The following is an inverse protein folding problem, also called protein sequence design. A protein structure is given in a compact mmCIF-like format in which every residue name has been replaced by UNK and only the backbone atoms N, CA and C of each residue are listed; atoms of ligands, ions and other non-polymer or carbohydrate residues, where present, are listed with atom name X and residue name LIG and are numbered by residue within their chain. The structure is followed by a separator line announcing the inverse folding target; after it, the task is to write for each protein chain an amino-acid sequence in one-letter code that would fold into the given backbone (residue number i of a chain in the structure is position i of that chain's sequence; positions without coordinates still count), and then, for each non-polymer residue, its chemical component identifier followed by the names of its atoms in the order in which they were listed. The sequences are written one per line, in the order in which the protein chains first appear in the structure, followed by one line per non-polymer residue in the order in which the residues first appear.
data_IF_354574488733
#
_entry.id   IF_354574488733
#
_cell.length_a   1.000
_cell.length_b   1.000
_cell.length_c   1.000
_cell.angle_alpha   90.00
_cell.angle_beta   90.00
_cell.angle_gamma   90.00
#
_symmetry.space_group_name_H-M   'P 1'
#
loop_
_entity.id
_entity.type
_entity.pdbx_description
1 polymer ?
#
# COMPACT_ATOMS: atom_id res chain seq x y z
N UNK A 1 69.80 -5.60 24.64
CA UNK A 1 70.45 -5.65 23.55
C UNK A 1 70.07 -7.04 23.66
N UNK A 2 69.48 -8.05 22.03
CA UNK A 2 69.40 -8.79 21.59
C UNK A 2 69.60 -8.65 20.50
N UNK A 3 70.41 -9.52 19.47
CA UNK A 3 71.15 -9.54 18.31
C UNK A 3 70.21 -10.27 17.20
N UNK A 4 70.18 -9.60 15.72
CA UNK A 4 70.00 -10.27 14.93
C UNK A 4 70.31 -11.32 14.17
N UNK A 5 69.97 -12.21 13.94
CA UNK A 5 70.05 -13.04 12.84
C UNK A 5 69.29 -13.20 11.50
N UNK A 6 69.56 -12.81 10.72
CA UNK A 6 68.81 -13.03 9.37
C UNK A 6 69.23 -14.34 8.43
N UNK A 7 68.15 -15.30 8.19
CA UNK A 7 68.44 -16.37 7.08
C UNK A 7 68.56 -16.05 5.46
N UNK A 8 69.58 -16.62 5.14
CA UNK A 8 70.50 -16.69 3.87
C UNK A 8 69.62 -16.93 2.68
N UNK A 9 69.29 -16.48 1.49
CA UNK A 9 69.01 -16.99 0.59
C UNK A 9 69.12 -18.05 -0.53
N UNK A 10 68.58 -18.71 -0.36
CA UNK A 10 68.85 -19.70 -1.47
C UNK A 10 67.43 -20.57 -1.57
N UNK A 11 66.67 -20.35 -2.71
CA UNK A 11 66.40 -20.95 -3.52
C UNK A 11 65.18 -20.84 -4.16
N UNK A 12 65.77 -19.83 -4.87
CA UNK A 12 64.35 -19.63 -6.29
C UNK A 12 64.21 -20.67 -7.38
N UNK A 13 62.59 -21.07 -7.57
CA UNK A 13 61.96 -21.30 -8.44
C UNK A 13 62.23 -22.76 -9.99
N UNK A 14 61.13 -23.56 -9.02
CA UNK A 14 60.61 -24.46 -10.12
C UNK A 14 59.68 -25.05 -9.55
N UNK A 15 58.38 -25.11 -9.45
CA UNK A 15 56.60 -24.99 -10.00
C UNK A 15 55.90 -24.20 -10.31
N UNK A 16 55.80 -23.33 -11.32
CA UNK A 16 54.50 -22.59 -11.86
C UNK A 16 54.06 -23.27 -12.93
N UNK A 17 54.14 -24.82 -12.89
CA UNK A 17 53.75 -25.62 -14.02
C UNK A 17 53.23 -27.07 -13.35
N UNK A 18 52.64 -27.17 -12.66
CA UNK A 18 51.89 -28.63 -11.87
C UNK A 18 51.07 -28.17 -11.01
N UNK A 19 50.14 -27.32 -11.28
CA UNK A 19 48.33 -27.51 -10.70
C UNK A 19 46.92 -27.28 -11.33
N UNK A 20 46.85 -27.78 -13.06
CA UNK A 20 45.53 -28.42 -13.79
C UNK A 20 45.62 -29.50 -12.99
N UNK A 21 44.91 -30.38 -12.46
CA UNK A 21 44.10 -31.55 -12.28
C UNK A 21 43.53 -31.88 -10.70
N UNK A 22 42.42 -32.01 -10.30
CA UNK A 22 42.06 -32.47 -9.12
C UNK A 22 41.11 -31.73 -8.07
N UNK A 23 39.78 -30.82 -8.44
CA UNK A 23 39.07 -30.76 -7.33
C UNK A 23 38.51 -31.68 -7.27
N UNK A 24 37.97 -32.51 -5.94
CA UNK A 24 36.81 -33.15 -5.86
C UNK A 24 35.26 -33.09 -5.66
N UNK A 25 34.57 -33.60 -6.74
CA UNK A 25 32.85 -32.94 -6.82
C UNK A 25 32.59 -34.02 -5.01
N UNK A 26 32.72 -32.78 -4.29
CA UNK A 26 31.47 -33.31 -2.50
C UNK A 26 30.20 -32.89 -3.27
N UNK A 27 29.52 -33.86 -3.80
CA UNK A 27 28.21 -33.97 -4.02
C UNK A 27 27.59 -33.53 -2.41
N UNK A 28 27.01 -32.55 -2.48
CA UNK A 28 26.13 -32.41 -1.38
C UNK A 28 24.90 -32.77 -1.20
N UNK A 29 24.18 -33.83 -0.40
CA UNK A 29 22.84 -34.60 -0.75
C UNK A 29 22.37 -33.85 0.04
N UNK A 30 21.85 -32.74 -0.28
CA UNK A 30 20.64 -32.27 0.79
C UNK A 30 19.22 -33.07 0.33
N UNK A 31 19.20 -34.04 1.49
CA UNK A 31 18.05 -35.06 2.22
C UNK A 31 16.69 -33.48 2.58
N UNK A 32 15.99 -33.25 1.75
CA UNK A 32 14.35 -32.01 1.84
C UNK A 32 13.80 -33.15 2.45
N UNK A 33 13.37 -33.49 3.74
CA UNK A 33 12.01 -34.27 4.05
C UNK A 33 11.08 -34.04 3.55
N UNK A 34 10.21 -34.39 2.39
CA UNK A 34 8.98 -34.31 2.01
C UNK A 34 8.03 -33.93 3.10
N UNK A 35 7.91 -32.85 3.92
CA UNK A 35 6.38 -32.94 4.46
C UNK A 35 5.25 -33.00 3.42
N UNK A 36 4.62 -34.05 3.54
CA UNK A 36 3.23 -34.02 2.56
C UNK A 36 1.99 -33.14 3.40
N UNK A 37 1.88 -31.63 2.60
CA UNK A 37 0.38 -30.93 3.22
C UNK A 37 -0.48 -31.32 2.13
N UNK A 38 -1.56 -31.60 2.83
CA UNK A 38 -3.19 -32.16 2.12
C UNK A 38 -3.46 -30.84 1.07
N UNK A 39 -2.77 -30.03 0.31
CA UNK A 39 -3.74 -29.55 -0.54
C UNK A 39 -4.80 -30.22 -1.08
N UNK A 40 -6.39 -29.82 -0.61
CA UNK A 40 -7.56 -29.83 -1.66
C UNK A 40 -7.42 -28.58 -1.92
N UNK A 41 -7.52 -28.42 -3.38
CA UNK A 41 -8.08 -27.64 -3.94
C UNK A 41 -9.54 -27.40 -4.33
N UNK A 42 -9.76 -26.42 -3.34
CA UNK A 42 -11.52 -25.58 -3.51
C UNK A 42 -11.99 -24.87 -4.88
N UNK A 43 -12.28 -25.13 -5.74
CA UNK A 43 -12.26 -24.86 -6.70
C UNK A 43 -12.99 -23.42 -7.11
N UNK A 44 -12.80 -22.15 -7.82
CA UNK A 44 -13.56 -21.25 -7.87
C UNK A 44 -14.88 -21.10 -8.37
N UNK A 45 -15.57 -20.41 -7.72
CA UNK A 45 -17.09 -20.11 -8.34
C UNK A 45 -17.12 -19.02 -7.33
N UNK A 46 -17.73 -17.70 -7.31
CA UNK A 46 -18.19 -16.20 -6.98
C UNK A 46 -17.64 -15.23 -6.76
N UNK A 47 -16.93 -14.49 -7.56
CA UNK A 47 -17.64 -12.44 -7.48
C UNK A 47 -18.77 -12.24 -6.66
N UNK A 48 -18.27 -12.00 -5.44
CA UNK A 48 -19.58 -11.38 -4.86
C UNK A 48 -18.85 -11.23 -3.42
N UNK A 49 -18.09 -11.54 -3.13
CA UNK A 49 -17.33 -11.05 -1.62
C UNK A 49 -16.60 -9.68 -1.55
N UNK A 50 -16.23 -8.99 -2.38
CA UNK A 50 -15.64 -8.02 -2.51
C UNK A 50 -16.48 -6.91 -2.19
N UNK A 51 -17.39 -6.52 -2.22
CA UNK A 51 -18.92 -5.40 -2.26
C UNK A 51 -19.45 -5.54 -0.39
N UNK A 52 -19.23 -6.69 0.41
CA UNK A 52 -19.36 -6.98 1.63
C UNK A 52 -18.51 -6.17 2.69
N UNK A 53 -17.41 -5.97 2.02
CA UNK A 53 -16.43 -5.58 3.42
C UNK A 53 -15.70 -4.37 3.37
N UNK A 54 -15.90 -3.50 1.97
CA UNK A 54 -16.22 -2.20 2.08
C UNK A 54 -17.12 -1.36 2.40
N UNK A 55 -18.49 -2.11 2.84
CA UNK A 55 -19.54 -1.64 3.72
C UNK A 55 -19.38 -1.79 4.81
N UNK A 56 -18.26 -2.78 4.97
CA UNK A 56 -17.80 -3.05 6.79
C UNK A 56 -17.31 -2.25 7.71
N UNK A 57 -16.25 -1.38 6.78
CA UNK A 57 -14.82 -0.33 7.15
C UNK A 57 -16.19 1.15 7.15
N UNK A 58 -16.83 1.16 6.13
CA UNK A 58 -17.88 2.57 6.32
C UNK A 58 -19.23 2.71 7.14
N UNK A 59 -19.37 1.60 7.41
CA UNK A 59 -20.88 2.11 8.74
C UNK A 59 -20.05 2.67 9.96
N UNK A 60 -19.42 2.66 10.26
CA UNK A 60 -18.55 3.35 11.17
C UNK A 60 -18.59 4.93 11.48
N UNK A 61 -18.94 5.70 9.96
CA UNK A 61 -19.00 7.18 10.17
C UNK A 61 -20.09 7.76 9.30
N UNK A 62 -21.38 7.49 9.38
CA UNK A 62 -22.22 8.68 9.54
C UNK A 62 -22.67 9.58 10.48
N UNK A 63 -21.74 11.09 9.92
CA UNK A 63 -22.54 11.76 10.06
C UNK A 63 -23.27 13.11 8.81
N UNK A 64 -24.63 13.28 8.85
CA UNK A 64 -24.53 13.88 7.59
C UNK A 64 -23.99 15.27 7.42
N UNK A 65 -23.62 15.68 6.28
CA UNK A 65 -23.23 16.99 5.76
C UNK A 65 -24.62 17.56 5.36
N UNK A 66 -24.52 19.06 5.56
CA UNK A 66 -25.29 19.89 4.59
C UNK A 66 -25.59 20.31 3.39
N UNK A 67 -26.30 20.16 2.48
CA UNK A 67 -26.24 20.42 1.12
C UNK A 67 -26.31 22.21 0.99
N UNK A 68 -25.46 22.36 -0.12
CA UNK A 68 -25.05 24.18 -0.52
C UNK A 68 -26.22 24.85 -1.29
N UNK A 69 -25.87 26.09 -1.32
CA UNK A 69 -26.98 26.99 -1.23
C UNK A 69 -27.35 26.62 -3.13
N UNK A 70 -28.72 27.45 -3.45
CA UNK A 70 -29.08 27.67 -5.15
C UNK A 70 -28.28 28.48 -5.42
N UNK A 71 -28.55 28.88 -7.06
CA UNK A 71 -27.66 29.92 -7.49
C UNK A 71 -28.87 31.23 -7.83
N UNK A 72 -27.95 32.38 -7.52
CA UNK A 72 -28.35 33.60 -7.95
C UNK A 72 -29.12 34.21 -8.88
N UNK A 73 -30.41 34.37 -8.91
CA UNK A 73 -31.59 34.91 -10.53
C UNK A 73 -31.77 36.62 -9.96
N UNK A 74 -30.86 37.63 -10.76
CA UNK A 74 -31.15 38.83 -10.57
C UNK A 74 -31.44 39.80 -11.65
N UNK A 75 -32.76 39.86 -12.13
CA UNK A 75 -32.81 41.31 -12.42
C UNK A 75 -35.20 40.90 -12.89
N UNK A 76 -35.92 41.64 -12.86
CA UNK A 76 -35.52 43.49 -12.82
C UNK A 76 -36.38 43.87 -11.99
N UNK A 77 -35.88 45.20 -12.06
CA UNK A 77 -37.21 46.69 -12.26
C UNK A 77 -36.58 48.13 -12.55
N UNK A 78 -37.45 48.85 -13.29
CA UNK A 78 -37.60 49.72 -14.02
C UNK A 78 -37.93 51.09 -13.02
N UNK A 79 -38.13 51.98 -14.37
CA UNK A 79 -38.31 53.43 -13.95
C UNK A 79 -37.82 54.68 -13.61
N UNK A 80 -37.94 55.66 -14.29
CA UNK A 80 -38.59 56.49 -15.33
C UNK A 80 -37.78 57.71 -15.16
N UNK A 81 -37.76 58.49 -16.05
CA UNK A 81 -37.73 59.81 -16.41
C UNK A 81 -37.97 60.36 -18.00
N UNK A 82 -39.08 60.96 -17.85
CA UNK A 82 -40.11 61.39 -19.52
C UNK A 82 -39.69 62.71 -19.77
N UNK A 83 -39.11 63.31 -20.87
CA UNK A 83 -39.64 64.33 -21.82
C UNK A 83 -39.80 63.90 -23.19
N UNK A 84 -40.33 64.05 -24.03
CA UNK A 84 -40.66 64.32 -25.71
C UNK A 84 -41.60 65.67 -25.94
N UNK A 85 -41.73 66.01 -27.09
CA UNK A 85 -41.46 65.27 -28.85
C UNK A 85 -40.43 66.30 -29.27
N UNK A 86 -39.38 65.80 -30.56
CA UNK A 86 -39.44 66.57 -31.27
C UNK A 86 -39.92 64.90 -32.55
N UNK A 87 -40.66 65.70 -33.67
CA UNK A 87 -40.92 64.63 -34.72
C UNK A 87 -40.60 65.29 -36.00
N UNK A 88 -40.13 64.93 -37.37
CA UNK A 88 -39.94 63.12 -37.35
C UNK A 88 -38.61 63.19 -39.04
N UNK A 89 -37.37 63.43 -38.69
CA UNK A 89 -36.09 62.59 -39.59
C UNK A 89 -36.04 61.27 -39.68
N UNK A 90 -37.21 60.90 -40.57
CA UNK A 90 -37.16 59.40 -41.49
C UNK A 90 -35.52 58.90 -42.18
N UNK A 91 -34.83 59.08 -41.69
CA UNK A 91 -33.44 58.88 -42.07
C UNK A 91 -33.78 56.69 -42.14
N UNK A 92 -33.61 56.33 -43.64
CA UNK A 92 -33.97 54.85 -43.67
C UNK A 92 -33.06 54.44 -42.74
N UNK A 93 -33.88 53.54 -41.38
CA UNK A 93 -33.16 52.95 -40.51
C UNK A 93 -33.42 51.72 -41.69
N UNK A 94 -32.36 51.03 -42.45
CA UNK A 94 -32.08 49.87 -43.03
C UNK A 94 -32.78 49.00 -41.94
N UNK A 95 -33.74 48.36 -41.80
CA UNK A 95 -33.98 47.34 -41.47
C UNK A 95 -33.64 46.19 -41.96
N UNK A 96 -32.13 45.74 -41.37
CA UNK A 96 -31.97 44.41 -41.63
C UNK A 96 -32.80 43.77 -41.39
N UNK A 97 -34.07 43.41 -41.95
CA UNK A 97 -35.07 42.01 -42.18
C UNK A 97 -33.97 41.19 -42.78
N UNK A 98 -33.71 40.68 -41.68
CA UNK A 98 -32.86 39.61 -42.04
C UNK A 98 -33.47 38.12 -43.41
N UNK A 99 -33.44 38.30 -44.70
CA UNK A 99 -33.37 37.79 -45.32
C UNK A 99 -33.54 36.22 -45.14
N UNK A 100 -35.33 35.77 -45.09
CA UNK A 100 -35.60 34.05 -44.34
C UNK A 100 -34.35 33.49 -44.58
N UNK A 101 -33.35 33.47 -45.63
CA UNK A 101 -31.85 32.67 -45.78
C UNK A 101 -30.91 33.28 -44.86
N UNK A 102 -30.82 34.64 -44.79
CA UNK A 102 -30.06 35.05 -43.40
C UNK A 102 -30.21 34.79 -42.09
N UNK A 103 -31.66 34.30 -41.74
CA UNK A 103 -32.41 34.10 -40.31
C UNK A 103 -31.90 32.35 -40.62
N UNK A 104 -31.95 31.93 -41.92
CA UNK A 104 -32.22 30.03 -41.85
C UNK A 104 -30.13 29.67 -41.33
N UNK A 105 -29.25 30.49 -41.97
CA UNK A 105 -28.20 30.60 -42.03
C UNK A 105 -27.84 30.59 -40.48
N UNK A 106 -28.24 31.90 -40.37
CA UNK A 106 -28.30 31.98 -38.26
C UNK A 106 -28.34 30.65 -37.44
N UNK A 107 -30.13 30.59 -37.67
CA UNK A 107 -30.46 29.61 -36.90
C UNK A 107 -29.38 27.69 -37.50
N UNK A 108 -28.85 27.75 -38.62
CA UNK A 108 -28.46 26.43 -38.91
C UNK A 108 -26.57 26.59 -37.70
N UNK A 109 -26.43 28.13 -38.06
CA UNK A 109 -25.02 28.05 -37.07
C UNK A 109 -25.22 27.80 -35.73
N UNK A 110 -25.91 28.59 -34.92
CA UNK A 110 -26.67 28.15 -33.80
C UNK A 110 -27.13 26.90 -33.91
N UNK A 111 -27.92 26.02 -34.31
CA UNK A 111 -28.15 24.81 -34.29
C UNK A 111 -26.71 23.88 -34.23
N UNK A 112 -25.78 24.06 -35.33
CA UNK A 112 -24.41 23.04 -35.37
C UNK A 112 -23.90 23.92 -34.14
N UNK A 113 -23.73 24.93 -33.85
CA UNK A 113 -23.02 25.61 -32.44
C UNK A 113 -23.50 24.38 -31.47
N UNK A 114 -25.02 24.61 -31.02
CA UNK A 114 -25.57 23.80 -29.82
C UNK A 114 -25.55 22.24 -30.35
N UNK A 115 -25.78 21.45 -30.88
CA UNK A 115 -25.15 20.27 -31.13
C UNK A 115 -23.66 20.19 -31.03
N UNK A 116 -22.79 20.73 -31.73
CA UNK A 116 -21.50 20.64 -31.37
C UNK A 116 -20.91 20.89 -29.93
N UNK A 117 -22.04 21.48 -29.05
CA UNK A 117 -21.14 21.58 -27.80
C UNK A 117 -21.92 20.98 -26.51
N UNK A 118 -23.07 19.76 -26.99
CA UNK A 118 -23.90 18.71 -26.36
C UNK A 118 -23.45 17.65 -26.75
N UNK A 119 -22.52 17.63 -27.69
CA UNK A 119 -21.35 15.92 -28.33
C UNK A 119 -20.24 16.86 -27.83
N UNK A 120 -19.75 17.85 -27.22
CA UNK A 120 -18.00 17.81 -26.74
C UNK A 120 -18.76 17.82 -24.98
N UNK A 121 -19.89 18.18 -24.32
CA UNK A 121 -20.36 17.94 -23.31
C UNK A 121 -20.49 16.04 -23.04
N UNK A 122 -20.87 15.57 -23.95
CA UNK A 122 -21.22 14.30 -24.04
C UNK A 122 -19.44 13.83 -23.80
N UNK A 123 -19.17 13.75 -25.03
CA UNK A 123 -17.82 13.32 -24.81
C UNK A 123 -17.05 13.89 -23.52
N UNK A 124 -17.02 14.54 -23.26
CA UNK A 124 -16.39 15.35 -22.18
C UNK A 124 -16.66 14.12 -20.84
N UNK A 125 -17.81 13.48 -20.78
CA UNK A 125 -18.70 13.93 -19.43
C UNK A 125 -18.26 11.34 -19.41
N UNK A 126 -18.57 11.22 -20.87
CA UNK A 126 -18.31 9.60 -20.91
C UNK A 126 -16.90 9.30 -20.90
N UNK A 127 -16.26 10.40 -21.25
CA UNK A 127 -14.41 10.27 -21.29
C UNK A 127 -14.19 10.32 -19.73
N UNK A 128 -14.37 11.13 -18.97
CA UNK A 128 -13.91 11.31 -17.91
C UNK A 128 -14.60 9.72 -17.07
N UNK A 129 -16.08 9.32 -17.14
CA UNK A 129 -16.14 8.30 -16.59
C UNK A 129 -15.37 6.58 -16.51
N UNK A 130 -14.96 7.38 -18.32
CA UNK A 130 -14.49 6.13 -18.66
C UNK A 130 -12.74 5.66 -18.10
N UNK A 131 -12.42 7.32 -17.95
CA UNK A 131 -10.86 7.20 -17.95
C UNK A 131 -11.01 7.19 -15.98
N UNK A 132 -11.78 7.33 -15.17
CA UNK A 132 -11.99 7.07 -13.89
C UNK A 132 -11.78 5.00 -14.13
N UNK A 133 -12.94 4.56 -14.52
CA UNK A 133 -12.91 3.48 -14.51
C UNK A 133 -11.68 2.49 -15.23
N UNK A 134 -11.20 3.05 -16.24
CA UNK A 134 -9.68 2.73 -16.46
C UNK A 134 -8.79 2.43 -15.43
N UNK A 135 -8.62 3.77 -14.47
CA UNK A 135 -7.77 3.82 -13.54
C UNK A 135 -7.87 3.67 -12.21
N UNK A 136 -9.81 3.27 -12.08
CA UNK A 136 -9.84 1.77 -10.96
C UNK A 136 -9.55 0.99 -11.07
N UNK A 137 -9.67 0.20 -12.38
CA UNK A 137 -9.32 -1.09 -12.52
C UNK A 137 -7.44 -1.26 -12.73
N UNK A 138 -6.89 -0.14 -13.28
CA UNK A 138 -5.37 0.01 -13.18
C UNK A 138 -4.83 -0.09 -11.83
N UNK A 139 -5.21 0.45 -10.51
CA UNK A 139 -5.18 0.46 -9.63
C UNK A 139 -5.26 -0.73 -8.79
N UNK A 140 -6.75 -1.66 -8.74
CA UNK A 140 -7.06 -2.46 -8.38
C UNK A 140 -5.75 -4.02 -9.34
N UNK A 141 -5.30 -3.72 -10.60
CA UNK A 141 -4.50 -4.66 -11.03
C UNK A 141 -3.20 -4.41 -10.10
N UNK A 142 -2.88 -3.11 -9.80
CA UNK A 142 -1.29 -3.14 -8.66
C UNK A 142 -1.72 -3.19 -7.70
N UNK A 143 -2.93 -3.29 -7.01
CA UNK A 143 -2.89 -3.47 -5.54
C UNK A 143 -3.04 -5.27 -5.73
N UNK A 144 -3.42 -5.91 -6.90
CA UNK A 144 -3.23 -7.36 -6.45
C UNK A 144 -1.84 -7.38 -6.45
N UNK A 145 -1.27 -7.39 -7.46
CA UNK A 145 0.40 -7.47 -7.18
C UNK A 145 1.10 -7.08 -6.15
N UNK A 146 0.79 -5.94 -5.78
CA UNK A 146 1.04 -5.25 -4.46
C UNK A 146 0.77 -6.24 -2.80
N UNK A 147 -0.46 -6.72 -3.38
CA UNK A 147 -0.84 -7.44 -2.14
C UNK A 147 0.18 -9.01 -1.74
N UNK A 148 0.22 -9.45 -3.16
CA UNK A 148 0.99 -10.67 -3.36
C UNK A 148 2.80 -10.18 -2.60
N UNK A 149 3.50 -9.28 -3.44
CA UNK A 149 4.95 -8.47 -2.46
C UNK A 149 4.26 -8.86 -0.82
N UNK A 150 3.25 -7.55 -0.75
CA UNK A 150 2.96 -7.75 0.90
C UNK A 150 3.08 -8.96 1.45
N UNK A 151 2.39 -10.09 1.22
CA UNK A 151 2.47 -10.94 1.28
C UNK A 151 3.99 -11.90 1.67
N UNK A 152 4.29 -11.83 0.66
CA UNK A 152 5.44 -12.03 0.49
C UNK A 152 6.43 -11.76 2.00
N UNK A 153 6.89 -10.42 2.02
CA UNK A 153 7.56 -9.62 2.95
C UNK A 153 7.05 -10.37 4.36
N UNK A 154 5.60 -10.38 4.67
CA UNK A 154 5.59 -10.77 5.71
C UNK A 154 5.92 -11.95 6.07
N UNK A 155 5.44 -13.08 5.25
CA UNK A 155 5.89 -14.29 5.29
C UNK A 155 7.36 -14.51 5.63
N UNK A 156 8.30 -14.05 5.10
CA UNK A 156 9.90 -13.72 5.07
C UNK A 156 10.30 -13.71 6.58
N UNK A 157 9.53 -12.53 7.15
CA UNK A 157 9.32 -12.07 8.36
C UNK A 157 9.19 -13.22 9.66
N UNK A 158 7.58 -13.85 8.80
CA UNK A 158 7.40 -15.24 9.54
C UNK A 158 8.27 -16.51 9.62
N UNK A 159 9.27 -16.89 8.46
CA UNK A 159 10.45 -17.49 8.16
C UNK A 159 11.20 -17.03 9.31
N UNK A 160 11.76 -16.32 9.40
CA UNK A 160 12.95 -15.48 10.01
C UNK A 160 12.91 -15.63 11.42
N UNK A 161 11.57 -15.52 12.00
CA UNK A 161 11.40 -15.52 13.41
C UNK A 161 11.47 -17.17 13.68
N UNK A 162 11.12 -17.97 13.07
CA UNK A 162 11.41 -19.38 13.29
C UNK A 162 12.93 -19.82 13.33
N UNK A 163 13.61 -19.32 11.70
CA UNK A 163 14.94 -19.73 12.13
C UNK A 163 15.62 -18.87 13.59
N UNK A 164 15.09 -17.79 14.04
CA UNK A 164 15.67 -17.17 15.46
C UNK A 164 15.92 -18.21 16.33
N UNK A 165 14.31 -18.86 16.06
CA UNK A 165 13.47 -20.03 17.54
C UNK A 165 14.48 -21.34 17.52
N UNK A 166 15.03 -21.54 16.33
CA UNK A 166 15.89 -22.83 16.06
C UNK A 166 17.66 -22.44 16.45
N UNK A 167 17.48 -21.27 17.22
CA UNK A 167 18.93 -21.73 17.43
C UNK A 167 19.22 -21.77 18.88
N UNK A 168 20.37 -22.59 18.96
CA UNK A 168 20.91 -23.86 20.33
C UNK A 168 21.18 -22.61 21.41
N UNK A 169 21.09 -21.46 21.25
CA UNK A 169 21.77 -20.85 22.69
C UNK A 169 20.06 -19.95 22.53
N UNK A 170 19.60 -19.44 21.94
CA UNK A 170 18.18 -19.27 22.50
C UNK A 170 17.43 -20.03 23.02
N UNK A 171 17.56 -21.83 22.52
CA UNK A 171 16.64 -22.33 23.07
C UNK A 171 17.24 -23.38 24.35
N UNK A 172 18.55 -22.66 24.61
CA UNK A 172 19.06 -23.00 26.05
C UNK A 172 18.76 -22.10 27.37
N UNK A 173 17.61 -23.02 28.11
CA UNK A 173 17.25 -22.09 29.13
C UNK A 173 17.90 -21.58 30.38
N UNK A 174 19.29 -22.27 30.34
CA UNK A 174 20.34 -22.23 31.49
C UNK A 174 21.24 -21.05 30.66
N UNK A 175 21.50 -20.77 29.30
CA UNK A 175 22.02 -19.52 28.89
C UNK A 175 21.94 -18.40 29.56
N UNK A 176 23.07 -17.40 29.74
CA UNK A 176 23.14 -15.95 30.75
C UNK A 176 22.23 -15.31 29.71
N UNK A 177 21.56 -13.88 30.35
CA UNK A 177 20.72 -13.08 29.78
C UNK A 177 21.87 -12.53 28.78
N UNK A 178 23.08 -11.99 29.02
CA UNK A 178 23.63 -11.53 28.45
C UNK A 178 24.29 -12.08 27.25
N UNK A 179 24.19 -13.53 27.54
CA UNK A 179 24.67 -14.38 26.19
C UNK A 179 23.71 -14.12 25.47
N UNK A 180 22.25 -14.51 25.79
CA UNK A 180 20.95 -14.17 24.35
C UNK A 180 21.16 -13.24 24.03
N UNK A 181 21.23 -12.30 25.00
CA UNK A 181 21.13 -10.75 24.13
C UNK A 181 22.01 -10.37 22.71
N UNK A 182 23.55 -11.09 23.44
CA UNK A 182 24.42 -10.69 22.04
C UNK A 182 24.16 -11.69 20.70
N UNK A 183 23.62 -13.02 20.97
CA UNK A 183 23.14 -13.94 20.27
C UNK A 183 21.90 -12.68 19.37
N UNK A 184 20.89 -12.59 19.82
CA UNK A 184 19.87 -12.23 18.80
C UNK A 184 20.23 -10.61 18.40
N UNK A 185 20.93 -10.04 19.03
CA UNK A 185 21.75 -8.53 18.55
C UNK A 185 22.57 -8.70 16.96
N UNK A 186 23.23 -10.13 17.38
CA UNK A 186 23.92 -10.64 16.09
C UNK A 186 22.87 -11.00 15.17
N UNK A 187 22.13 -11.45 15.24
CA UNK A 187 21.02 -12.13 14.83
C UNK A 187 20.30 -11.24 13.83
N UNK A 188 19.75 -9.95 14.40
CA UNK A 188 18.96 -8.46 13.83
C UNK A 188 20.27 -8.07 13.02
N UNK A 189 21.88 -8.13 13.05
CA UNK A 189 22.60 -7.47 12.36
C UNK A 189 22.68 -8.15 11.16
N UNK A 190 22.53 -9.39 11.11
CA UNK A 190 23.17 -10.26 10.00
C UNK A 190 22.47 -10.48 8.70
N UNK A 191 20.92 -10.14 8.82
CA UNK A 191 20.35 -10.02 7.89
C UNK A 191 20.25 -8.36 7.55
N UNK A 192 19.32 -8.18 6.57
CA UNK A 192 18.54 -6.97 5.95
C UNK A 192 17.11 -7.16 6.74
N UNK A 193 17.41 -7.04 8.08
CA UNK A 193 15.76 -7.39 9.06
C UNK A 193 14.69 -6.88 9.12
N UNK A 194 13.70 -7.47 8.93
CA UNK A 194 12.11 -6.78 9.42
C UNK A 194 12.29 -6.42 10.41
N UNK A 195 13.04 -7.08 11.34
CA UNK A 195 12.93 -6.90 13.02
C UNK A 195 13.24 -5.99 13.48
N UNK A 196 12.72 -5.25 14.30
CA UNK A 196 13.99 -4.44 14.92
C UNK A 196 13.93 -4.22 16.27
N UNK A 197 13.35 -5.24 16.99
CA UNK A 197 13.64 -5.90 18.35
C UNK A 197 13.08 -7.40 18.61
N UNK A 198 14.21 -7.92 19.33
CA UNK A 198 13.89 -9.44 19.62
C UNK A 198 13.59 -9.65 21.33
N UNK A 199 13.09 -10.44 21.98
CA UNK A 199 12.73 -10.67 23.36
C UNK A 199 12.73 -12.21 23.48
N UNK A 200 13.25 -12.49 24.23
CA UNK A 200 12.71 -13.91 25.57
C UNK A 200 11.83 -13.61 26.19
N UNK A 201 10.78 -13.85 26.27
CA UNK A 201 9.29 -13.93 27.68
C UNK A 201 8.84 -15.01 28.48
N UNK A 202 9.10 -15.35 29.42
CA UNK A 202 8.49 -16.35 29.89
C UNK A 202 6.66 -16.86 29.71
N UNK A 203 6.20 -17.50 29.86
CA UNK A 203 4.71 -17.69 29.55
C UNK A 203 3.86 -16.93 30.15
N UNK A 204 5.11 -16.32 31.62
CA UNK A 204 3.79 -15.94 32.75
C UNK A 204 3.71 -14.27 31.67
N UNK A 205 4.88 -13.76 30.45
CA UNK A 205 4.82 -12.66 29.89
C UNK A 205 5.94 -11.81 30.47
N UNK A 206 6.36 -12.10 31.31
CA UNK A 206 7.89 -11.31 31.77
C UNK A 206 9.01 -11.47 31.32
N UNK A 207 9.75 -10.53 30.38
CA UNK A 207 10.56 -10.32 29.47
C UNK A 207 12.25 -10.77 30.59
N UNK A 208 13.05 -11.99 29.81
CA UNK A 208 13.95 -12.20 30.31
C UNK A 208 14.96 -12.03 29.97
N UNK A 209 15.09 -11.57 28.94
CA UNK A 209 16.03 -11.22 27.89
C UNK A 209 15.54 -10.20 26.56
N UNK A 210 16.17 -9.26 26.26
CA UNK A 210 15.65 -8.17 25.09
C UNK A 210 16.89 -7.57 23.91
N UNK A 211 16.81 -7.35 23.28
CA UNK A 211 17.68 -6.61 22.56
C UNK A 211 17.44 -4.51 22.83
N UNK A 212 15.85 -4.34 23.14
CA UNK A 212 15.25 -3.44 23.61
C UNK A 212 14.74 -3.16 24.88
N UNK A 213 15.91 -2.57 25.42
CA UNK A 213 16.11 -2.65 26.79
C UNK A 213 14.39 -1.90 27.84
N UNK A 214 13.86 -1.13 26.59
CA UNK A 214 12.52 -0.75 27.25
C UNK A 214 11.05 -1.46 27.06
N UNK A 215 11.51 -3.11 26.45
CA UNK A 215 10.49 -3.73 26.21
C UNK A 215 10.84 -4.72 27.76
N UNK A 216 10.08 -4.64 28.62
CA UNK A 216 9.59 -5.14 29.95
C UNK A 216 8.96 -6.39 30.32
N UNK A 217 7.27 -5.84 29.59
CA UNK A 217 6.33 -7.40 29.41
C UNK A 217 5.63 -6.93 28.18
N UNK A 218 5.27 -8.37 28.03
CA UNK A 218 4.49 -8.28 26.97
C UNK A 218 3.38 -9.41 27.03
N UNK A 219 3.01 -9.75 28.02
CA UNK A 219 1.10 -9.45 28.75
C UNK A 219 0.25 -9.55 27.65
N UNK A 220 0.20 -8.33 27.34
CA UNK A 220 -1.19 -7.61 26.65
C UNK A 220 -0.68 -7.99 25.46
N UNK A 221 0.22 -8.23 24.98
CA UNK A 221 0.51 -8.05 23.03
C UNK A 221 -0.33 -9.59 22.71
N UNK A 222 -1.01 -9.28 21.65
CA UNK A 222 -2.40 -9.88 20.69
C UNK A 222 -1.50 -11.26 20.57
N UNK A 223 -0.37 -11.24 19.99
CA UNK A 223 0.42 -12.83 19.06
C UNK A 223 1.20 -13.59 20.90
N UNK A 224 1.54 -12.67 21.82
CA UNK A 224 1.82 -13.58 22.79
C UNK A 224 0.58 -14.25 23.42
N UNK A 225 -0.23 -13.77 23.22
CA UNK A 225 -1.09 -14.06 24.35
C UNK A 225 -1.67 -15.52 23.66
N UNK A 226 -1.77 -15.52 21.85
CA UNK A 226 -2.32 -16.70 21.03
C UNK A 226 -1.14 -17.80 21.03
N UNK A 227 0.06 -17.37 21.26
CA UNK A 227 1.10 -18.03 21.06
C UNK A 227 1.09 -18.88 22.36
N UNK A 228 1.08 -18.35 23.80
CA UNK A 228 0.90 -18.64 25.03
C UNK A 228 -0.07 -19.61 25.32
N UNK A 229 -1.43 -19.32 24.74
CA UNK A 229 -2.49 -20.25 24.98
C UNK A 229 -2.10 -21.46 24.12
N UNK A 230 -1.79 -21.54 22.77
CA UNK A 230 -1.85 -22.86 21.73
C UNK A 230 0.05 -23.26 21.71
N UNK A 231 0.42 -22.77 21.56
CA UNK A 231 1.90 -23.56 22.11
C UNK A 231 2.70 -23.51 20.60
N UNK A 232 2.10 -22.41 19.71
CA UNK A 232 1.99 -22.31 18.52
C UNK A 232 2.58 -21.14 17.58
N UNK A 233 3.35 -20.74 16.71
CA UNK A 233 3.78 -19.59 16.26
C UNK A 233 2.65 -18.38 15.98
N UNK A 234 2.76 -17.62 16.29
CA UNK A 234 1.16 -16.30 16.20
C UNK A 234 2.34 -15.26 15.52
N UNK A 235 0.95 -14.24 14.76
CA UNK A 235 1.68 -12.74 14.93
C UNK A 235 0.20 -11.88 14.83
N UNK A 236 0.95 -10.76 15.18
CA UNK A 236 -0.31 -9.60 15.15
C UNK A 236 -1.07 -8.72 14.57
N UNK A 237 -2.05 -8.56 14.14
CA UNK A 237 -2.65 -7.06 13.53
C UNK A 237 -0.96 -5.61 13.78
N UNK A 238 -1.21 -4.82 12.65
CA UNK A 238 -0.43 -3.53 13.31
C UNK A 238 -0.80 -2.83 14.50
N UNK A 239 0.20 -3.10 15.75
CA UNK A 239 -0.19 -1.93 17.10
C UNK A 239 0.18 -0.45 16.85
N UNK A 240 -0.39 0.17 16.78
CA UNK A 240 -0.38 1.43 16.89
C UNK A 240 -0.88 1.87 18.29
N UNK A 241 0.19 2.23 19.43
CA UNK A 241 0.17 2.74 20.60
C UNK A 241 -0.60 3.89 20.64
N UNK A 242 0.06 4.70 20.09
CA UNK A 242 0.13 6.51 19.86
C UNK A 242 0.14 6.53 18.51
N UNK A 243 -1.41 7.45 18.24
CA UNK A 243 -1.21 8.26 17.02
C UNK A 243 -0.08 8.85 16.50
N UNK A 244 0.83 9.09 14.97
CA UNK A 244 1.78 9.63 14.86
C UNK A 244 3.21 8.99 15.30
N UNK A 245 3.25 7.96 16.38
CA UNK A 245 4.14 6.94 16.53
C UNK A 245 4.26 5.65 15.79
N UNK A 246 5.20 5.18 15.07
CA UNK A 246 5.71 3.71 14.85
C UNK A 246 4.89 2.75 15.60
N UNK A 247 3.91 1.89 14.69
CA UNK A 247 3.73 1.11 15.05
C UNK A 247 4.27 -0.34 14.95
N UNK A 248 3.93 -1.18 15.65
CA UNK A 248 4.77 -2.67 15.41
C UNK A 248 4.25 -3.56 14.85
N UNK A 249 4.40 -4.49 14.24
CA UNK A 249 3.78 -6.53 14.11
C UNK A 249 4.58 -6.94 14.71
N UNK A 250 3.82 -7.79 15.44
CA UNK A 250 4.79 -8.72 16.40
C UNK A 250 4.45 -10.20 15.85
N UNK A 251 5.38 -10.61 16.08
CA UNK A 251 5.42 -12.09 15.77
C UNK A 251 6.27 -12.70 16.76
N UNK A 252 5.70 -14.03 17.35
CA UNK A 252 5.73 -14.76 18.21
C UNK A 252 6.06 -16.21 17.98
N UNK A 253 6.58 -16.94 18.63
CA UNK A 253 6.71 -18.54 18.67
C UNK A 253 7.73 -19.15 19.86
N UNK A 254 7.03 -20.48 20.11
CA UNK A 254 7.58 -20.50 21.54
C UNK A 254 9.15 -21.40 21.23
N UNK A 255 9.56 -21.31 22.22
CA UNK A 255 11.57 -21.69 22.34
C UNK A 255 11.39 -22.95 23.34
N UNK A 256 11.87 -24.43 22.89
CA UNK A 256 12.04 -25.19 23.24
C UNK A 256 13.16 -25.68 23.45
N UNK A 257 12.86 -26.68 24.49
CA UNK A 257 14.39 -27.58 25.20
C UNK A 257 14.00 -28.66 24.15
N UNK A 258 15.73 -29.26 23.95
CA UNK A 258 15.89 -30.52 23.43
C UNK A 258 15.09 -31.92 23.85
N UNK A 259 14.16 -31.89 24.58
CA UNK A 259 13.37 -32.78 24.87
C UNK A 259 11.71 -32.19 24.26
N UNK A 260 11.13 -31.10 23.69
CA UNK A 260 10.19 -30.98 23.05
C UNK A 260 9.44 -29.67 23.95
N UNK A 261 9.96 -29.98 25.12
CA UNK A 261 9.24 -28.85 26.15
C UNK A 261 9.80 -27.28 25.62
N UNK A 262 8.04 -26.76 26.30
CA UNK A 262 8.12 -25.47 25.85
C UNK A 262 8.87 -24.22 27.27
N UNK A 263 9.73 -23.78 26.92
CA UNK A 263 10.19 -23.03 28.54
C UNK A 263 10.08 -21.57 28.37
N UNK A 264 9.90 -21.01 27.21
CA UNK A 264 9.94 -19.90 26.63
C UNK A 264 9.39 -19.59 25.50
N UNK A 265 8.86 -18.24 25.22
CA UNK A 265 8.47 -17.37 23.84
C UNK A 265 9.73 -16.44 23.11
N UNK A 266 9.74 -16.76 22.38
CA UNK A 266 10.80 -15.60 21.59
C UNK A 266 9.46 -14.81 21.02
N UNK A 267 9.70 -13.14 21.01
CA UNK A 267 8.90 -12.58 20.45
C UNK A 267 9.68 -11.27 19.91
N UNK A 268 9.03 -11.14 18.72
CA UNK A 268 9.99 -10.26 17.69
C UNK A 268 9.09 -9.00 17.36
N UNK A 269 9.63 -7.75 17.24
CA UNK A 269 8.88 -6.85 16.84
C UNK A 269 9.40 -6.15 15.47
N UNK A 270 8.46 -5.97 14.65
CA UNK A 270 8.80 -5.42 13.03
C UNK A 270 7.97 -4.18 12.89
N UNK A 271 9.18 -3.30 12.59
CA UNK A 271 8.65 -1.98 12.20
C UNK A 271 7.65 -2.24 10.92
N UNK A 272 6.65 -1.75 10.47
CA UNK A 272 5.97 -2.06 9.56
C UNK A 272 5.97 -1.10 8.17
N UNK A 273 7.39 0.10 8.42
CA UNK A 273 8.01 0.61 7.14
C UNK A 273 9.07 -0.33 7.02
N UNK A 274 9.73 -0.98 7.33
CA UNK A 274 10.81 -1.98 6.98
C UNK A 274 10.03 -3.13 6.72
N UNK A 275 9.03 -3.65 7.25
CA UNK A 275 8.69 -5.23 7.30
C UNK A 275 8.65 -5.30 5.51
N UNK A 276 7.32 -3.93 5.11
CA UNK A 276 6.96 -3.90 3.99
C UNK A 276 7.56 -3.08 3.24
N UNK A 277 8.67 -2.84 3.38
CA UNK A 277 9.72 -2.00 2.56
C UNK A 277 9.64 -2.27 1.00
N UNK A 278 9.85 -3.07 0.56
CA UNK A 278 9.92 -3.61 -1.12
C UNK A 278 8.36 -3.18 -1.49
N UNK A 279 7.46 -3.73 -0.71
CA UNK A 279 6.16 -3.38 -1.39
C UNK A 279 5.77 -1.49 -1.34
N UNK A 280 6.35 -1.13 -0.65
CA UNK A 280 6.19 0.34 -0.35
C UNK A 280 6.52 0.84 -1.18
N UNK A 281 7.90 0.82 -1.48
CA UNK A 281 8.72 1.39 -2.51
C UNK A 281 8.09 0.80 -4.27
N UNK A 282 7.18 -0.32 -4.18
CA UNK A 282 6.65 -0.96 -5.56
C UNK A 282 6.03 0.48 -6.08
N UNK A 283 5.99 0.99 -7.44
CA UNK A 283 5.66 2.03 -7.84
C UNK A 283 5.15 1.94 -9.65
N UNK A 284 4.11 2.24 -10.42
CA UNK A 284 3.55 2.27 -11.44
C UNK A 284 3.02 3.66 -11.83
N UNK A 285 3.68 4.38 -12.53
CA UNK A 285 3.62 5.47 -13.13
C UNK A 285 2.87 6.43 -12.37
N UNK A 286 3.47 7.02 -10.98
CA UNK A 286 3.79 7.56 -10.04
C UNK A 286 2.88 7.27 -8.48
N UNK A 287 2.35 6.33 -8.53
CA UNK A 287 1.36 5.63 -7.85
C UNK A 287 1.90 5.29 -6.50
N UNK A 288 1.19 4.90 -5.32
CA UNK A 288 2.21 4.52 -4.14
C UNK A 288 0.71 3.62 -2.92
N UNK A 289 1.73 2.74 -2.72
CA UNK A 289 1.50 1.87 -1.99
C UNK A 289 1.13 2.34 -0.37
N UNK A 290 0.50 1.86 0.46
CA UNK A 290 0.23 2.30 1.41
C UNK A 290 -0.82 1.14 2.05
N UNK A 291 -0.23 0.95 3.71
CA UNK A 291 -0.57 -0.06 4.15
C UNK A 291 -1.70 0.44 5.54
N UNK A 292 -2.59 -0.19 5.68
CA UNK A 292 -3.55 -0.04 6.24
C UNK A 292 -4.09 -1.00 7.14
N UNK A 293 -4.35 -0.96 8.83
CA UNK A 293 -4.58 -2.23 9.61
C UNK A 293 -5.66 -2.42 9.48
N UNK A 294 -6.01 -3.55 10.32
CA UNK A 294 -7.78 -3.91 10.39
C UNK A 294 -8.51 -2.98 11.07
N UNK A 295 -8.01 -1.89 11.94
CA UNK A 295 -8.85 -0.98 12.21
C UNK A 295 -9.59 0.30 11.04
N UNK A 296 -8.82 0.22 9.68
CA UNK A 296 -8.85 1.25 8.69
C UNK A 296 -8.06 2.13 9.26
N UNK A 297 -7.25 2.30 10.01
CA UNK A 297 -6.01 2.95 10.27
C UNK A 297 -4.49 3.48 9.62
N UNK A 298 -4.26 4.37 8.81
CA UNK A 298 -2.83 4.71 7.98
C UNK A 298 -1.84 3.77 8.91
N UNK A 299 -1.13 2.77 8.32
CA UNK A 299 -0.51 2.32 9.72
C UNK A 299 1.18 2.08 8.73
N UNK A 300 1.49 2.34 7.48
CA UNK A 300 3.04 2.16 6.61
C UNK A 300 3.04 2.94 5.51
N UNK A 301 4.18 3.21 4.90
CA UNK A 301 3.79 4.26 3.66
C UNK A 301 3.56 5.18 3.74
N UNK A 302 2.89 5.98 5.06
CA UNK A 302 2.78 6.93 4.76
C UNK A 302 3.49 8.39 5.83
N UNK A 303 3.33 9.61 5.77
CA UNK A 303 4.12 10.55 6.67
C UNK A 303 3.71 10.02 7.88
N UNK A 304 4.86 10.45 9.22
CA UNK A 304 4.39 9.70 10.04
C UNK A 304 3.33 10.54 11.24
N UNK A 305 3.06 11.90 10.69
CA UNK A 305 2.24 12.87 11.06
C UNK A 305 0.50 12.01 10.71
N UNK A 306 0.14 11.28 9.91
CA UNK A 306 -1.18 10.19 9.10
C UNK A 306 -0.84 9.03 9.79
N UNK A 307 0.44 8.51 10.68
CA UNK A 307 0.31 7.39 11.14
C UNK A 307 -0.79 7.26 12.49
N UNK A 308 -2.07 5.90 12.33
CA UNK A 308 -3.21 6.02 13.32
C UNK A 308 -4.29 6.76 13.03
N UNK A 309 -4.07 7.61 11.77
CA UNK A 309 -5.84 8.46 11.35
C UNK A 309 -6.04 7.60 10.71
N UNK A 310 -7.12 7.24 10.34
CA UNK A 310 -8.30 7.05 9.94
C UNK A 310 -8.21 7.57 8.03
N UNK A 311 -7.89 6.29 7.85
CA UNK A 311 -8.22 6.26 6.22
C UNK A 311 -9.24 6.47 5.64
N UNK A 312 -9.34 7.88 4.74
CA UNK A 312 -10.91 8.15 4.15
C UNK A 312 -10.28 8.69 2.90
N UNK A 313 -11.98 7.33 2.14
CA UNK A 313 -11.69 7.47 0.90
C UNK A 313 -13.39 7.30 0.27
N UNK A 314 -13.96 7.64 -0.22
CA UNK A 314 -15.40 7.57 -1.43
C UNK A 314 -15.43 6.51 -2.25
N UNK A 315 -16.09 5.45 -1.83
CA UNK A 315 -16.12 4.16 -2.79
C UNK A 315 -16.49 4.72 -4.01
N UNK A 316 -16.22 4.52 -5.38
CA UNK A 316 -16.39 4.51 -6.71
C UNK A 316 -17.52 3.24 -6.69
N UNK A 317 -18.00 3.05 -7.77
CA UNK A 317 -19.30 2.44 -8.19
C UNK A 317 -18.44 1.15 -8.80
N UNK A 318 -17.58 1.27 -9.22
CA UNK A 318 -16.57 0.15 -9.77
C UNK A 318 -15.53 -0.61 -8.72
N UNK A 319 -15.94 -0.52 -7.82
CA UNK A 319 -14.90 -1.40 -6.38
C UNK A 319 -13.71 -0.19 -6.03
N UNK A 320 -13.36 0.57 -6.66
CA UNK A 320 -12.31 1.67 -6.48
C UNK A 320 -12.65 2.45 -5.36
N UNK A 321 -11.45 3.59 -4.85
CA UNK A 321 -11.82 4.41 -3.60
C UNK A 321 -11.08 5.42 -4.06
N UNK A 322 -11.87 6.74 -4.40
CA UNK A 322 -11.08 7.92 -4.26
C UNK A 322 -10.78 8.09 -2.90
N UNK A 323 -9.29 8.31 -2.82
CA UNK A 323 -8.71 8.93 -1.50
C UNK A 323 -8.03 10.25 -1.44
N UNK A 324 -7.61 11.42 -0.63
CA UNK A 324 -6.80 12.23 -0.23
C UNK A 324 -5.45 11.37 0.34
N UNK A 325 -4.52 11.03 -0.50
CA UNK A 325 -3.28 10.60 0.35
C UNK A 325 -2.17 11.30 0.83
N UNK A 326 -2.00 12.09 1.35
CA UNK A 326 -0.96 13.16 2.09
C UNK A 326 -1.00 14.23 1.15
N UNK A 327 -2.47 14.94 0.80
CA UNK A 327 -2.87 15.69 0.14
C UNK A 327 -2.88 15.49 -1.28
N UNK A 328 -2.62 14.36 -1.91
CA UNK A 328 -2.96 14.06 -2.94
C UNK A 328 -3.91 13.13 -3.64
N UNK A 329 -5.45 13.65 -4.13
CA UNK A 329 -6.21 13.25 -4.66
C UNK A 329 -6.17 11.98 -5.65
N UNK A 330 -6.27 10.26 -5.14
CA UNK A 330 -5.69 9.55 -5.61
C UNK A 330 -6.74 8.44 -5.74
N UNK A 331 -7.51 7.56 -6.56
CA UNK A 331 -7.74 6.49 -7.14
C UNK A 331 -7.38 5.63 -6.48
N UNK A 332 -7.47 4.32 -4.96
CA UNK A 332 -7.06 3.65 -4.66
C UNK A 332 -7.77 2.11 -5.25
N UNK A 333 -7.14 1.08 -5.52
CA UNK A 333 -7.55 -0.66 -5.26
C UNK A 333 -7.36 -0.76 -4.05
N UNK A 334 -8.05 -2.06 -3.69
CA UNK A 334 -7.32 -2.54 -2.42
C UNK A 334 -7.12 -4.02 -2.35
N UNK A 335 -6.63 -4.37 -1.59
CA UNK A 335 -6.05 -5.99 -1.15
C UNK A 335 -6.01 -6.08 0.10
N UNK A 336 -6.65 -7.36 0.43
CA UNK A 336 -6.22 -8.00 1.87
C UNK A 336 -4.76 -8.98 1.76
N UNK A 337 -3.92 -8.03 2.79
CA UNK A 337 -2.39 -9.51 2.75
C UNK A 337 -2.99 -10.48 4.03
N UNK A 338 -2.08 -11.55 2.85
CA UNK A 338 -2.52 -12.86 3.82
C UNK A 338 -3.68 -13.48 3.82
N UNK A 339 -4.48 -13.08 2.93
CA UNK A 339 -5.99 -13.77 2.56
C UNK A 339 -5.91 -15.32 3.01
N UNK A 340 -6.05 -15.83 4.11
CA UNK A 340 -6.61 -17.00 4.37
C UNK A 340 -5.66 -17.99 4.57
N UNK A 341 -4.07 -17.25 5.08
CA UNK A 341 -3.15 -17.32 5.28
C UNK A 341 -3.02 -17.62 6.93
N UNK A 342 -1.45 -17.83 7.49
CA UNK A 342 -1.45 -17.35 8.92
C UNK A 342 -0.98 -16.07 9.28
N UNK A 343 -0.76 -15.22 8.49
CA UNK A 343 -0.23 -14.03 8.06
C UNK A 343 -1.54 -13.03 7.91
N UNK A 344 -3.17 -13.93 7.97
CA UNK A 344 -4.43 -12.83 7.77
C UNK A 344 -4.74 -12.12 9.41
N UNK A 345 -4.30 -11.12 9.01
CA UNK A 345 -4.82 -10.24 10.32
C UNK A 345 -5.63 -9.03 9.81
N UNK A 346 -6.33 -9.46 8.73
CA UNK A 346 -7.26 -7.88 8.28
C UNK A 346 -6.50 -6.83 7.82
N UNK A 347 -5.52 -7.08 7.48
CA UNK A 347 -4.08 -5.97 6.95
C UNK A 347 -4.66 -5.67 5.43
N UNK A 348 -4.80 -4.27 5.19
CA UNK A 348 -5.09 -4.16 3.82
C UNK A 348 -3.80 -3.14 3.63
N UNK A 349 -3.22 -4.12 2.13
CA UNK A 349 -2.63 -3.01 1.02
C UNK A 349 -3.41 -1.82 0.19
N UNK A 350 -3.28 -0.55 0.29
CA UNK A 350 -4.09 0.66 -0.76
C UNK A 350 -2.67 0.79 -1.73
N UNK A 351 -3.17 0.15 -3.46
CA UNK A 351 -2.08 0.89 -4.26
C UNK A 351 -3.05 2.26 -4.53
N UNK A 352 -2.55 3.28 -4.84
CA UNK A 352 -3.49 4.50 -5.37
C UNK A 352 -2.70 4.82 -6.48
N UNK A 353 -3.62 5.47 -7.31
CA UNK A 353 -2.82 6.04 -8.52
C UNK A 353 -3.18 7.48 -8.61
N UNK A 354 -2.29 8.61 -8.78
CA UNK A 354 -2.64 10.16 -8.99
C UNK A 354 -3.53 10.87 -9.76
N UNK A 355 -4.74 11.36 -9.57
CA UNK A 355 -5.48 11.71 -10.41
C UNK A 355 -4.99 12.59 -11.40
N UNK A 356 -4.44 13.60 -11.40
CA UNK A 356 -3.64 14.42 -11.99
C UNK A 356 -3.04 13.65 -13.87
N UNK A 357 -2.71 12.23 -12.90
CA UNK A 357 -1.84 11.67 -14.13
C UNK A 357 -3.10 10.82 -14.85
N UNK A 358 -4.57 10.64 -14.63
CA UNK A 358 -5.46 10.44 -15.08
C UNK A 358 -5.89 11.50 -15.79
N UNK A 359 -6.05 12.28 -15.15
CA UNK A 359 -6.46 14.00 -15.93
C UNK A 359 -5.12 13.84 -17.13
N UNK A 360 -4.56 14.01 -17.16
CA UNK A 360 -3.50 13.98 -18.30
C UNK A 360 -3.69 13.45 -19.42
N UNK A 361 -4.23 11.87 -18.79
CA UNK A 361 -4.14 11.02 -20.04
C UNK A 361 -5.74 11.18 -21.11
N UNK A 362 -6.56 11.57 -19.95
CA UNK A 362 -7.54 11.91 -20.44
C UNK A 362 -7.40 13.19 -21.06
N UNK A 363 -7.14 14.67 -21.26
CA UNK A 363 -6.90 15.66 -21.59
C UNK A 363 -6.38 15.12 -23.15
N UNK A 364 -4.90 14.29 -23.37
CA UNK A 364 -5.00 13.45 -24.68
C UNK A 364 -5.60 13.34 -25.51
N UNK A 365 -5.71 12.17 -24.64
CA UNK A 365 -7.69 11.76 -25.41
C UNK A 365 -8.65 12.40 -25.69
N UNK A 366 -8.89 13.43 -25.39
CA UNK A 366 -10.01 14.34 -25.68
C UNK A 366 -9.24 14.91 -26.58
N UNK A 367 -7.82 15.76 -26.57
CA UNK A 367 -7.25 16.82 -27.46
C UNK A 367 -7.21 15.88 -28.90
N UNK A 368 -7.26 14.89 -28.90
CA UNK A 368 -7.19 14.10 -29.97
C UNK A 368 -8.71 14.11 -30.68
N UNK A 369 -9.62 13.38 -30.02
CA UNK A 369 -11.07 13.76 -30.09
C UNK A 369 -11.57 15.55 -30.97
N UNK A 370 -10.91 16.54 -30.21
CA UNK A 370 -11.07 17.27 -30.44
C UNK A 370 -11.10 18.04 -31.63
N UNK A 371 -9.97 17.31 -32.14
CA UNK A 371 -9.41 17.55 -33.66
C UNK A 371 -9.74 16.82 -34.68
N UNK A 372 -10.58 15.49 -34.29
CA UNK A 372 -11.37 15.08 -35.26
C UNK A 372 -13.02 15.68 -34.98
N UNK A 373 -13.39 16.25 -34.35
CA UNK A 373 -14.92 16.81 -34.34
C UNK A 373 -14.34 18.46 -35.23
N UNK A 374 -13.12 19.23 -34.49
CA UNK A 374 -12.90 20.52 -35.20
C UNK A 374 -12.71 19.60 -36.72
N UNK A 375 -11.95 19.21 -36.99
CA UNK A 375 -11.42 18.79 -38.65
C UNK A 375 -13.28 18.03 -39.88
N UNK A 376 -14.50 17.36 -38.53
CA UNK A 376 -15.62 17.12 -39.08
C UNK A 376 -16.65 18.42 -39.05
N UNK A 377 -16.55 18.98 -38.32
CA UNK A 377 -17.17 20.37 -38.59
C UNK A 377 -16.68 21.47 -39.59
#
# INVERSE_FOLDING_TARGET
MAARMAPDPSQDGDETRRARRGLPRLALHVSIPRFKLPWRSAGARGAGGEHVWVRRLMQLRAAPAPPDAPPDDGAPRSDEGATEPISPQRGPLLAWRPTPFAAAVGAAIVAVAFVSALTYYGAQTFTRRAANDRAANEAQSFTVQSAKLANNDAFDAYVQILRYADDPVLNDKNASTERRVAIMQQDLYLYVNKFASLSIATRSGDVLASTDPSIRTVRGDQAFVETRANLNPANSDIVITTPGQRGFVEYTTPLHEPDGAVWGILVARADPNRLWGPTLAATIDGGRNVIINNQGLFAAGVPDGLIGQPWQGSPLSNGGVRASIAGVDSICGLALIGKGTQIDKGLNVASCMPVSLIQSEQGRAMGKQGLITLAGA
#
